data_IF_619031736347
#
_entry.id   IF_619031736347
#
_cell.length_a   1.000
_cell.length_b   1.000
_cell.length_c   1.000
_cell.angle_alpha   90.00
_cell.angle_beta   90.00
_cell.angle_gamma   90.00
#
_symmetry.space_group_name_H-M   'P 1'
#
loop_
_entity.id
_entity.type
_entity.pdbx_description
1 polymer ?
#
# COMPACT_ATOMS: atom_id res chain seq x y z
N UNK A 1 15.49 -2.64 19.36
CA UNK A 1 15.03 -2.75 18.20
C UNK A 1 15.05 -4.55 18.22
N UNK A 2 13.44 -4.79 18.51
CA UNK A 2 13.23 -6.74 18.27
C UNK A 2 12.73 -6.87 16.39
N UNK A 3 13.14 -8.08 16.55
CA UNK A 3 12.83 -8.91 15.24
C UNK A 3 11.36 -9.22 15.38
N UNK A 4 10.49 -8.88 14.64
CA UNK A 4 9.37 -9.53 14.24
C UNK A 4 9.45 -10.56 13.14
N UNK A 5 8.68 -11.86 12.97
CA UNK A 5 9.11 -12.67 12.12
C UNK A 5 7.25 -13.00 11.79
N UNK A 6 6.51 -11.97 10.89
CA UNK A 6 5.08 -13.01 11.21
C UNK A 6 5.07 -14.73 10.27
N UNK A 7 4.12 -15.24 10.35
CA UNK A 7 3.66 -16.08 9.14
C UNK A 7 3.42 -15.90 8.12
N UNK A 8 2.90 -16.51 7.10
CA UNK A 8 1.95 -16.87 6.30
C UNK A 8 0.29 -16.86 6.98
N UNK A 9 0.50 -17.61 7.97
CA UNK A 9 -1.21 -17.53 8.66
C UNK A 9 -1.25 -16.21 9.78
N UNK A 10 -0.26 -15.89 9.63
CA UNK A 10 -0.40 -14.73 10.63
C UNK A 10 -0.93 -13.60 9.84
N UNK A 11 -0.31 -13.28 8.76
CA UNK A 11 -0.63 -12.24 7.65
C UNK A 11 -2.20 -12.61 6.98
N UNK A 12 -2.47 -13.87 6.72
CA UNK A 12 -3.55 -13.99 6.36
C UNK A 12 -4.99 -13.29 7.12
N UNK A 13 -4.89 -14.10 8.44
CA UNK A 13 -5.46 -12.91 9.59
C UNK A 13 -5.57 -11.67 9.49
N UNK A 14 -4.41 -11.08 9.41
CA UNK A 14 -4.23 -9.52 8.75
C UNK A 14 -5.51 -9.16 7.93
N UNK A 15 -5.07 -9.69 7.04
CA UNK A 15 -5.59 -9.75 5.50
C UNK A 15 -7.11 -9.84 5.81
N UNK A 16 -7.45 -11.03 6.17
CA UNK A 16 -8.89 -11.33 6.23
C UNK A 16 -9.29 -9.84 7.05
N UNK A 17 -8.81 -9.37 8.38
CA UNK A 17 -9.74 -8.59 8.94
C UNK A 17 -9.54 -6.82 8.28
N UNK A 18 -8.39 -6.64 7.49
CA UNK A 18 -8.65 -5.50 6.84
C UNK A 18 -9.97 -5.73 5.72
N UNK A 19 -9.87 -7.07 5.28
CA UNK A 19 -10.50 -6.92 4.10
C UNK A 19 -12.42 -6.73 3.98
N UNK A 20 -12.49 -7.50 5.10
CA UNK A 20 -13.67 -7.01 5.95
C UNK A 20 -13.77 -5.37 6.51
N UNK A 21 -12.97 -4.63 6.80
CA UNK A 21 -13.14 -3.03 6.82
C UNK A 21 -13.45 -2.76 5.61
N UNK A 22 -12.38 -2.76 4.66
CA UNK A 22 -12.52 -2.19 3.07
C UNK A 22 -13.10 -2.63 2.69
N UNK A 23 -14.00 -3.55 2.70
CA UNK A 23 -15.63 -3.74 1.82
C UNK A 23 -16.44 -2.88 1.90
N UNK A 24 -16.28 -2.28 2.90
CA UNK A 24 -17.84 -1.78 3.15
C UNK A 24 -17.38 -0.53 2.67
N UNK A 25 -16.41 0.06 2.02
CA UNK A 25 -16.54 1.22 1.14
C UNK A 25 -16.30 1.06 -0.31
N UNK A 26 -16.54 -0.42 -0.51
CA UNK A 26 -17.22 -0.48 -1.94
C UNK A 26 -15.81 -0.31 -2.82
N UNK A 27 -14.72 -0.87 -2.55
CA UNK A 27 -13.53 -0.56 -4.16
C UNK A 27 -13.67 -1.04 -4.96
N UNK A 28 -13.41 -0.26 -6.26
CA UNK A 28 -13.54 -0.76 -7.43
C UNK A 28 -12.26 -1.30 -7.88
N UNK A 29 -11.27 -1.34 -6.94
CA UNK A 29 -9.49 -1.52 -7.83
C UNK A 29 -8.68 -1.35 -7.02
N UNK A 30 -7.92 -2.76 -6.89
CA UNK A 30 -6.29 -2.32 -5.96
C UNK A 30 -5.37 -1.89 -6.62
N UNK A 31 -5.19 -1.22 -5.89
CA UNK A 31 -3.32 -0.43 -6.40
C UNK A 31 -2.34 -1.51 -5.60
N UNK A 32 -1.57 -1.91 -6.49
CA UNK A 32 -0.47 -2.65 -5.37
C UNK A 32 0.85 -2.35 -5.28
N UNK A 33 1.43 -1.66 -4.43
CA UNK A 33 2.73 -0.92 -4.41
C UNK A 33 3.66 -1.94 -4.30
N UNK A 34 4.38 -2.30 -5.80
CA UNK A 34 5.75 -3.29 -5.88
C UNK A 34 6.97 -3.11 -4.79
N UNK A 35 7.47 -3.70 -4.33
CA UNK A 35 7.42 -5.26 -4.47
C UNK A 35 6.77 -5.24 -3.08
N UNK A 36 6.72 -5.11 -1.69
CA UNK A 36 6.04 -5.19 -0.61
C UNK A 36 4.36 -5.48 -0.73
N UNK A 37 3.60 -4.89 -1.74
CA UNK A 37 2.20 -4.85 -1.71
C UNK A 37 1.88 -6.00 -2.49
N UNK A 38 2.65 -6.68 -3.36
CA UNK A 38 2.19 -7.49 -4.36
C UNK A 38 1.32 -9.02 -3.56
N UNK A 39 2.60 -9.59 -2.73
CA UNK A 39 1.46 -10.65 -1.90
C UNK A 39 0.49 -9.91 -1.19
N UNK A 40 0.11 -9.58 -0.16
CA UNK A 40 -0.81 -8.84 0.45
C UNK A 40 -2.06 -8.49 -0.73
N UNK A 41 -1.82 -7.45 -1.56
CA UNK A 41 -2.77 -7.71 -2.80
C UNK A 41 -3.35 -8.96 -2.94
N UNK A 42 -2.84 -9.44 -3.67
CA UNK A 42 -2.88 -11.02 -4.04
C UNK A 42 -3.39 -11.14 -3.07
N UNK A 43 -3.62 -11.64 -1.78
CA UNK A 43 -4.28 -12.12 -0.47
C UNK A 43 -5.29 -11.67 -0.38
N UNK A 44 -5.72 -10.04 -0.37
CA UNK A 44 -6.66 -9.15 -0.38
C UNK A 44 -7.79 -9.35 -1.51
N UNK A 45 -7.33 -9.38 -2.49
CA UNK A 45 -8.15 -10.27 -3.80
C UNK A 45 -9.20 -11.39 -3.52
N UNK A 46 -8.57 -12.31 -3.27
CA UNK A 46 -9.18 -13.49 -2.84
C UNK A 46 -11.12 -12.84 -1.70
N UNK A 47 -10.69 -11.73 -1.14
CA UNK A 47 -11.83 -11.53 -0.34
C UNK A 47 -13.07 -9.90 -1.09
N UNK A 48 -11.99 -9.18 -1.75
CA UNK A 48 -12.45 -8.60 -2.53
C UNK A 48 -12.69 -8.50 -3.47
N UNK A 49 -12.50 -9.59 -4.59
CA UNK A 49 -12.49 -9.94 -6.13
C UNK A 49 -12.56 -8.20 -7.23
N UNK A 50 -11.60 -7.89 -7.25
CA UNK A 50 -11.38 -6.42 -7.85
C UNK A 50 -10.00 -7.05 -8.55
N UNK A 51 -10.16 -6.33 -10.06
CA UNK A 51 -8.42 -6.45 -10.73
C UNK A 51 -7.66 -5.59 -9.40
N UNK A 52 -6.21 -6.06 -9.52
CA UNK A 52 -4.87 -5.56 -9.38
C UNK A 52 -4.24 -4.88 -10.65
N UNK A 53 -3.90 -4.02 -10.27
CA UNK A 53 -2.97 -3.08 -10.66
C UNK A 53 -1.85 -2.46 -10.17
N UNK A 54 -0.36 -2.17 -10.83
CA UNK A 54 0.30 -2.65 -9.93
C UNK A 54 1.84 -0.78 -10.45
N UNK A 55 2.19 -0.55 -9.21
CA UNK A 55 2.77 0.62 -9.58
C UNK A 55 4.03 0.46 -8.57
N UNK A 56 5.21 1.10 -8.93
CA UNK A 56 6.35 0.89 -8.49
C UNK A 56 7.15 2.32 -7.94
N UNK A 57 8.42 2.67 -6.81
CA UNK A 57 8.78 3.46 -6.78
C UNK A 57 10.45 2.95 -6.54
N UNK A 58 11.20 4.01 -6.62
CA UNK A 58 12.68 3.64 -6.08
C UNK A 58 12.75 5.24 -5.06
N UNK A 59 13.30 4.71 -3.49
CA UNK A 59 13.29 5.72 -3.06
C UNK A 59 14.84 5.93 -2.50
N UNK A 60 15.32 5.07 -2.05
CA UNK A 60 16.88 4.97 -2.00
C UNK A 60 17.61 4.84 -3.36
N UNK A 61 18.84 5.07 -3.51
CA UNK A 61 19.63 4.70 -4.70
C UNK A 61 20.38 3.27 -4.67
N UNK A 62 21.75 2.99 -4.92
CA UNK A 62 22.71 2.05 -5.38
C UNK A 62 23.11 2.27 -3.88
N UNK A 63 23.15 2.93 -3.04
CA UNK A 63 24.38 3.65 -1.95
C UNK A 63 23.29 3.58 -0.68
N UNK A 64 22.17 2.78 -0.82
CA UNK A 64 21.01 3.13 0.48
C UNK A 64 20.82 4.32 0.84
N UNK A 65 21.03 5.41 -0.02
CA UNK A 65 21.03 6.89 0.21
C UNK A 65 19.35 7.48 -0.36
N UNK A 66 18.75 8.22 0.58
CA UNK A 66 17.52 8.35 0.49
C UNK A 66 17.32 9.35 -1.10
N UNK A 67 16.72 9.14 -2.18
CA UNK A 67 16.79 10.00 -3.34
C UNK A 67 15.98 11.30 -3.05
N UNK A 68 17.08 12.07 -3.67
CA UNK A 68 15.91 13.84 -3.31
C UNK A 68 14.78 13.44 -4.41
N UNK A 69 14.60 12.62 -5.50
CA UNK A 69 13.77 12.89 -5.96
C UNK A 69 13.01 11.39 -6.36
N UNK A 70 11.91 11.51 -5.92
CA UNK A 70 11.43 9.64 -6.10
C UNK A 70 10.94 9.31 -7.58
N UNK A 71 11.54 8.27 -7.91
CA UNK A 71 11.59 7.52 -9.35
C UNK A 71 10.37 6.94 -9.07
N UNK A 72 9.72 6.77 -10.44
CA UNK A 72 8.51 6.03 -10.92
C UNK A 72 9.00 5.00 -11.34
N UNK A 73 9.40 3.24 -10.85
CA UNK A 73 9.79 2.66 -11.57
C UNK A 73 8.68 2.08 -12.47
N UNK A 74 7.00 2.09 -12.00
CA UNK A 74 6.07 1.15 -12.83
C UNK A 74 4.76 2.26 -12.85
N UNK A 75 4.52 2.40 -13.66
CA UNK A 75 2.98 3.58 -13.71
C UNK A 75 2.03 3.31 -14.42
N UNK A 76 0.91 3.65 -14.14
CA UNK A 76 -0.44 3.26 -14.96
C UNK A 76 -0.60 4.67 -16.20
N UNK A 77 -0.96 4.14 -17.38
CA UNK A 77 -1.09 4.31 -18.40
C UNK A 77 -2.58 5.57 -18.53
N UNK A 78 -2.86 6.62 -19.47
CA UNK A 78 -3.64 6.93 -19.36
C UNK A 78 -5.33 6.37 -19.90
N UNK A 79 -5.32 5.18 -20.33
CA UNK A 79 -6.15 4.42 -20.37
C UNK A 79 -6.86 3.38 -19.52
N UNK A 80 -5.25 2.93 -18.85
CA UNK A 80 -5.94 2.46 -17.51
C UNK A 80 -6.38 3.26 -15.92
N UNK A 81 -6.00 4.32 -16.16
CA UNK A 81 -6.38 5.53 -15.40
C UNK A 81 -7.82 5.75 -16.11
N UNK A 82 -8.14 6.06 -16.78
CA UNK A 82 -9.74 5.93 -17.27
C UNK A 82 -10.39 4.91 -17.34
N UNK A 83 -10.24 3.78 -17.33
CA UNK A 83 -10.99 2.71 -16.89
C UNK A 83 -11.00 1.92 -15.19
N UNK A 84 -10.09 2.54 -14.71
CA UNK A 84 -10.34 1.34 -13.37
C UNK A 84 -9.73 2.42 -12.64
N UNK A 85 -9.58 3.55 -12.27
CA UNK A 85 -9.32 4.71 -11.35
C UNK A 85 -10.44 6.11 -11.63
N UNK A 86 -10.71 7.03 -12.80
CA UNK A 86 -11.33 7.78 -12.87
C UNK A 86 -12.54 7.37 -12.13
N UNK A 87 -12.98 8.06 -11.26
CA UNK A 87 -14.41 8.15 -10.50
C UNK A 87 -14.67 7.13 -10.06
N UNK A 88 -13.59 6.14 -9.64
CA UNK A 88 -13.96 4.67 -8.89
C UNK A 88 -13.11 5.17 -7.13
N UNK A 89 -13.41 4.30 -6.68
CA UNK A 89 -12.95 4.10 -5.15
C UNK A 89 -11.34 3.35 -5.44
N UNK A 90 -10.22 3.29 -5.10
CA UNK A 90 -9.30 3.11 -5.54
C UNK A 90 -8.32 2.52 -4.19
N UNK A 91 -8.01 1.35 -3.67
CA UNK A 91 -7.65 0.42 -2.77
C UNK A 91 -6.12 0.14 -2.82
N UNK A 92 -5.23 1.72 -2.37
CA UNK A 92 -3.51 1.15 -2.63
C UNK A 92 -3.44 0.06 -1.79
N UNK A 93 -2.61 -0.49 -1.73
CA UNK A 93 -2.17 -1.45 -0.95
C UNK A 93 -0.54 -1.45 -0.81
N UNK A 94 0.06 -1.63 0.38
CA UNK A 94 1.44 -2.08 0.78
C UNK A 94 1.87 -3.02 1.87
N UNK A 95 3.35 -3.70 2.03
CA UNK A 95 2.85 -4.39 3.27
C UNK A 95 3.19 -3.87 4.93
N UNK A 96 3.71 -2.55 4.44
CA UNK A 96 3.84 -1.69 5.54
C UNK A 96 4.18 -0.03 5.70
N UNK A 97 3.89 0.55 6.89
CA UNK A 97 3.75 1.74 7.02
C UNK A 97 4.64 2.58 7.99
N UNK A 98 6.19 2.53 7.65
CA UNK A 98 7.37 2.61 8.26
C UNK A 98 6.89 4.73 8.51
N UNK A 99 7.83 4.86 7.49
CA UNK A 99 7.98 6.57 7.53
C UNK A 99 6.64 7.42 6.53
N UNK A 100 5.63 6.91 5.75
CA UNK A 100 4.72 7.07 5.07
C UNK A 100 4.61 7.43 3.74
N UNK A 101 6.55 7.55 3.57
CA UNK A 101 7.12 8.21 2.19
C UNK A 101 6.47 7.46 1.15
N UNK A 102 6.46 6.31 0.83
CA UNK A 102 5.92 5.79 0.01
C UNK A 102 4.69 5.98 -0.55
N UNK A 103 3.71 5.16 0.74
CA UNK A 103 2.27 5.93 0.26
C UNK A 103 1.76 7.50 0.52
N UNK A 104 2.46 8.26 1.05
CA UNK A 104 2.41 9.73 -0.01
C UNK A 104 2.29 9.52 -1.21
N UNK A 105 3.52 9.76 -2.06
CA UNK A 105 3.43 9.64 -3.19
C UNK A 105 3.20 8.96 -3.72
N UNK A 106 2.60 7.64 -3.60
CA UNK A 106 1.72 7.01 -4.59
C UNK A 106 0.44 7.44 -4.44
N UNK A 107 -0.11 8.46 -3.15
CA UNK A 107 -1.67 9.34 -3.18
C UNK A 107 -1.52 10.48 -3.90
N UNK A 108 -0.33 11.34 -4.13
CA UNK A 108 0.16 12.19 -4.48
C UNK A 108 -0.09 12.23 -6.22
N UNK A 109 0.83 11.17 -6.74
CA UNK A 109 0.94 11.14 -7.66
C UNK A 109 -0.27 10.74 -8.30
N UNK A 110 -1.01 9.81 -7.69
CA UNK A 110 -2.39 9.62 -8.30
C UNK A 110 -3.51 10.65 -8.34
N UNK A 111 -3.21 11.15 -7.51
CA UNK A 111 -4.18 12.78 -7.65
C UNK A 111 -3.01 13.68 -8.95
N UNK A 112 -2.20 13.75 -8.91
CA UNK A 112 -1.88 14.73 -10.24
C UNK A 112 -2.07 13.83 -11.24
N UNK A 113 -2.70 12.60 -11.98
CA UNK A 113 -2.88 12.44 -13.08
C UNK A 113 -4.12 11.52 -13.56
N UNK A 114 -5.21 11.66 -12.15
CA UNK A 114 -6.53 10.79 -12.50
C UNK A 114 -7.31 11.58 -11.30
N UNK A 115 -8.96 11.14 -11.28
CA UNK A 115 -10.03 11.54 -10.39
C UNK A 115 -10.55 10.49 -9.72
N UNK A 116 -9.84 9.98 -8.85
CA UNK A 116 -10.63 8.82 -8.22
C UNK A 116 -11.69 9.52 -7.12
N UNK A 117 -12.60 8.81 -7.27
CA UNK A 117 -13.58 8.82 -6.28
C UNK A 117 -13.59 8.88 -4.77
N UNK A 118 -12.86 7.90 -4.53
CA UNK A 118 -12.48 7.70 -3.19
C UNK A 118 -10.98 7.53 -3.22
N UNK A 119 -9.67 7.51 -2.28
CA UNK A 119 -8.59 6.46 -1.68
C UNK A 119 -8.50 5.81 -0.23
N UNK A 120 -8.79 4.67 -0.52
CA UNK A 120 -8.64 3.95 0.64
C UNK A 120 -7.15 3.73 0.75
N UNK A 121 -6.26 3.82 1.79
CA UNK A 121 -4.66 2.84 2.01
C UNK A 121 -4.91 2.36 3.06
N UNK A 122 -4.04 0.64 2.77
CA UNK A 122 -3.76 -0.24 3.59
C UNK A 122 -2.72 -0.73 3.83
N UNK A 123 -2.07 -0.80 4.86
CA UNK A 123 -0.87 -1.67 4.83
C UNK A 123 -1.46 -2.86 5.97
N UNK A 124 -0.57 -3.80 5.92
CA UNK A 124 -0.33 -5.31 6.73
C UNK A 124 0.20 -4.51 8.48
N UNK A 125 1.27 -3.76 8.37
CA UNK A 125 1.67 -3.50 9.55
C UNK A 125 2.26 -1.86 9.34
N UNK A 126 1.22 -1.69 10.71
CA UNK A 126 1.48 0.22 11.05
C UNK A 126 2.59 0.55 11.88
N UNK A 127 3.66 0.98 11.68
CA UNK A 127 4.93 1.11 12.78
C UNK A 127 4.16 2.80 13.38
N UNK A 128 4.18 2.57 14.69
CA UNK A 128 3.99 3.60 15.84
C UNK A 128 4.78 4.84 15.78
N UNK A 129 5.75 5.31 15.49
CA UNK A 129 6.70 6.44 15.05
C UNK A 129 5.90 7.28 14.32
N UNK A 130 7.28 8.08 14.45
CA UNK A 130 6.85 9.60 13.86
C UNK A 130 6.53 9.50 12.62
N UNK A 131 5.70 9.98 11.39
CA UNK A 131 5.93 9.90 10.13
C UNK A 131 6.20 11.19 9.57
N UNK A 132 7.34 10.87 8.25
CA UNK A 132 8.04 12.11 7.78
C UNK A 132 7.08 12.40 7.06
N UNK A 133 5.83 11.98 6.27
CA UNK A 133 5.13 12.04 5.63
C UNK A 133 3.13 12.60 6.12
N UNK A 134 2.30 13.16 5.83
CA UNK A 134 1.08 12.99 6.13
C UNK A 134 0.10 13.12 5.12
N UNK A 135 -0.75 11.51 4.90
CA UNK A 135 -1.55 11.48 4.13
C UNK A 135 -3.16 12.76 4.29
N UNK A 136 -3.34 13.37 3.24
CA UNK A 136 -4.72 14.13 3.71
C UNK A 136 -5.89 13.66 4.04
N UNK A 137 -6.72 14.37 4.90
CA UNK A 137 -7.73 14.20 5.49
C UNK A 137 -8.97 13.43 4.65
N UNK A 138 -9.08 13.60 3.19
CA UNK A 138 -9.68 12.84 1.99
C UNK A 138 -9.47 11.40 2.19
N UNK A 139 -8.20 11.07 2.55
CA UNK A 139 -7.38 9.66 2.39
C UNK A 139 -8.37 8.64 3.61
N UNK A 140 -8.89 7.56 2.95
CA UNK A 140 -9.70 6.48 4.43
C UNK A 140 -8.55 5.61 4.52
N UNK A 141 -7.95 5.61 5.60
CA UNK A 141 -6.01 5.14 6.01
C UNK A 141 -6.73 3.95 7.02
N UNK A 142 -6.49 2.63 6.44
CA UNK A 142 -6.98 1.19 7.12
C UNK A 142 -5.67 0.08 7.40
N UNK A 143 -5.12 0.47 8.50
CA UNK A 143 -4.36 -0.23 8.87
C UNK A 143 -4.44 -2.12 8.97
N UNK A 144 -3.65 -2.56 9.29
CA UNK A 144 -4.22 -4.01 10.19
C UNK A 144 -3.58 -3.43 11.61
N UNK A 145 -2.17 -4.46 12.23
CA UNK A 145 -1.69 -4.56 13.03
C UNK A 145 -0.93 -3.17 12.99
N UNK A 146 -1.05 -2.75 14.50
CA UNK A 146 0.12 -1.41 14.77
C UNK A 146 1.03 -2.20 15.31
N UNK A 147 2.05 -1.75 15.44
CA UNK A 147 3.45 -2.42 16.13
C UNK A 147 4.51 -1.26 16.62
N UNK A 148 5.50 -1.41 17.25
CA UNK A 148 6.52 -0.62 17.26
C UNK A 148 7.52 -0.41 16.20
N UNK A 149 8.23 0.63 16.17
CA UNK A 149 9.49 0.85 15.52
C UNK A 149 10.37 -0.50 15.15
N UNK A 150 9.54 -1.71 15.37
CA UNK A 150 10.56 -2.69 15.06
C UNK A 150 11.15 -3.68 13.59
N UNK A 151 12.17 -4.20 13.27
CA UNK A 151 12.28 -4.81 12.18
C UNK A 151 11.29 -5.98 11.85
N UNK A 152 10.85 -5.86 10.70
CA UNK A 152 9.81 -6.93 10.40
C UNK A 152 10.13 -8.18 9.27
N UNK A 153 10.77 -9.05 9.35
CA UNK A 153 11.04 -10.49 8.32
C UNK A 153 9.76 -11.00 7.88
N UNK A 154 9.09 -10.26 6.95
CA UNK A 154 8.04 -11.25 6.15
C UNK A 154 8.27 -12.02 5.59
N UNK A 155 7.23 -13.19 5.60
CA UNK A 155 7.58 -14.83 5.20
C UNK A 155 7.77 -14.90 3.84
N UNK A 156 7.86 -13.65 2.91
CA UNK A 156 8.01 -13.95 1.60
C UNK A 156 9.52 -13.61 1.71
N UNK A 157 9.99 -12.66 2.45
CA UNK A 157 11.89 -12.22 2.46
C UNK A 157 12.09 -13.10 3.53
N UNK A 158 12.13 -14.72 3.81
CA UNK A 158 12.93 -15.42 4.38
C UNK A 158 13.71 -16.58 3.40
N UNK A 159 14.95 -16.70 4.11
CA UNK A 159 15.66 -17.22 2.71
C UNK A 159 15.68 -18.76 3.23
#
# INVERSE_FOLDING_TARGET
>A
MEKISPSYDDIHYIVKDISNKVIEFNPDVIIAISGGGLIPARMMRTHIQKPILTVGFQLYDKNDTMMENIKKTQWLDDEIIKQFVDGKTVLIVDEVDDTRTTLYHCVEELKKCSTPKNIIVSVIHNKLKLKKKLLSEDVIYIPGKEIGDDWILYPWDCN
#
